data_IF_498635130032
#
_entry.id   IF_498635130032
#
_cell.length_a   1.000
_cell.length_b   1.000
_cell.length_c   1.000
_cell.angle_alpha   90.00
_cell.angle_beta   90.00
_cell.angle_gamma   90.00
#
_symmetry.space_group_name_H-M   'P 1'
#
loop_
_entity.id
_entity.type
_entity.pdbx_description
1 polymer ?
#
# COMPACT_ATOMS: atom_id res chain seq x y z
N UNK A 1 23.26 -53.71 7.77
CA UNK A 1 22.87 -51.98 7.68
C UNK A 1 21.93 -51.67 6.58
N UNK A 2 20.48 -51.36 7.18
CA UNK A 2 19.29 -51.38 6.14
C UNK A 2 19.14 -50.17 5.44
N UNK A 3 19.03 -50.23 4.50
CA UNK A 3 18.28 -49.03 3.66
C UNK A 3 17.07 -48.04 3.90
N UNK A 4 16.88 -48.29 4.77
CA UNK A 4 15.62 -47.60 5.69
C UNK A 4 16.50 -46.61 6.67
N UNK A 5 17.70 -45.79 6.82
CA UNK A 5 18.47 -45.29 7.64
C UNK A 5 18.66 -44.05 7.02
N UNK A 6 18.87 -44.72 5.90
CA UNK A 6 19.49 -43.87 5.06
C UNK A 6 18.35 -42.40 4.21
N UNK A 7 17.02 -43.40 4.05
CA UNK A 7 15.93 -42.29 4.07
C UNK A 7 15.57 -41.56 5.21
N UNK A 8 15.58 -41.89 6.20
CA UNK A 8 15.17 -41.10 7.38
C UNK A 8 16.54 -39.59 7.64
N UNK A 9 17.71 -39.73 7.18
CA UNK A 9 18.57 -38.52 7.37
C UNK A 9 18.25 -37.64 6.37
N UNK A 10 17.55 -38.08 4.68
CA UNK A 10 17.55 -36.77 3.86
C UNK A 10 16.80 -36.03 4.38
N UNK A 11 15.67 -36.34 5.29
CA UNK A 11 14.14 -35.25 5.46
C UNK A 11 14.40 -34.49 6.78
N UNK A 12 15.35 -34.46 7.23
CA UNK A 12 15.91 -33.64 8.17
C UNK A 12 16.81 -32.32 8.08
N UNK A 13 17.10 -32.30 6.55
CA UNK A 13 17.82 -31.30 6.31
C UNK A 13 17.72 -29.71 5.38
N UNK A 14 15.90 -29.99 5.10
CA UNK A 14 15.26 -28.85 4.27
C UNK A 14 14.40 -27.61 5.10
N UNK A 15 14.17 -27.97 6.56
CA UNK A 15 13.81 -26.64 7.25
C UNK A 15 14.78 -25.78 6.96
N UNK A 16 15.27 -25.16 6.21
CA UNK A 16 15.51 -23.98 6.09
C UNK A 16 14.54 -22.79 6.80
N UNK A 17 15.12 -22.52 7.88
CA UNK A 17 14.45 -21.26 8.72
C UNK A 17 14.33 -20.18 7.58
N UNK A 18 13.05 -20.05 6.66
CA UNK A 18 13.12 -18.76 5.82
C UNK A 18 12.91 -17.85 6.85
N UNK A 19 13.99 -16.72 6.65
CA UNK A 19 14.58 -15.40 7.47
C UNK A 19 13.07 -14.80 7.06
N UNK A 20 12.16 -14.61 8.20
CA UNK A 20 11.00 -14.10 8.21
C UNK A 20 11.78 -12.44 8.13
N UNK A 21 10.94 -11.85 7.12
CA UNK A 21 11.00 -10.14 6.81
C UNK A 21 10.60 -9.56 7.80
N UNK A 22 12.17 -8.75 8.21
CA UNK A 22 12.10 -7.53 9.71
C UNK A 22 10.56 -6.74 9.20
N UNK A 23 9.88 -6.97 10.81
CA UNK A 23 8.52 -6.16 10.62
C UNK A 23 8.55 -4.76 11.10
N UNK A 24 10.03 -4.17 11.19
CA UNK A 24 10.29 -3.24 12.24
C UNK A 24 8.70 -2.31 13.23
N UNK A 25 8.52 -2.93 14.16
CA UNK A 25 7.47 -2.75 15.42
C UNK A 25 7.71 -1.42 15.70
N UNK A 26 8.88 -1.19 16.13
CA UNK A 26 9.51 0.44 16.94
C UNK A 26 8.58 1.28 15.77
N UNK A 27 8.64 1.20 14.46
CA UNK A 27 8.03 2.30 13.48
C UNK A 27 6.84 2.66 13.67
N UNK A 28 6.41 1.84 14.66
CA UNK A 28 5.00 2.08 14.62
C UNK A 28 4.02 2.59 16.14
N UNK A 29 5.59 2.55 17.02
CA UNK A 29 5.33 3.43 18.50
C UNK A 29 4.52 4.70 18.29
N UNK A 30 4.35 5.06 19.46
CA UNK A 30 4.08 7.05 19.49
C UNK A 30 5.75 7.62 19.09
N UNK A 31 6.23 7.67 19.42
CA UNK A 31 7.74 8.57 19.74
C UNK A 31 7.49 8.25 17.77
N UNK A 32 7.87 7.13 17.08
CA UNK A 32 8.78 6.88 15.97
C UNK A 32 7.37 7.37 14.96
N UNK A 33 6.22 7.93 15.22
CA UNK A 33 4.80 8.32 14.85
C UNK A 33 4.91 10.03 14.49
N UNK A 34 5.67 10.11 16.02
CA UNK A 34 5.91 11.67 15.77
C UNK A 34 6.89 12.03 14.85
N UNK A 35 8.34 11.36 14.85
CA UNK A 35 9.13 11.76 14.10
C UNK A 35 8.55 11.61 12.37
N UNK A 36 7.98 10.49 12.68
CA UNK A 36 7.35 10.16 10.99
C UNK A 36 6.44 11.35 10.47
N UNK A 37 5.61 11.70 11.38
CA UNK A 37 4.33 12.98 11.23
C UNK A 37 5.63 14.57 11.07
N UNK A 38 6.68 14.67 11.85
CA UNK A 38 7.75 15.63 11.37
C UNK A 38 8.07 15.41 10.06
N UNK A 39 8.78 14.50 9.56
CA UNK A 39 9.65 14.00 8.08
C UNK A 39 8.22 14.50 7.45
N UNK A 40 6.98 13.80 7.26
CA UNK A 40 6.10 14.04 6.25
C UNK A 40 5.56 15.61 6.09
N UNK A 41 5.13 16.25 7.49
CA UNK A 41 4.71 17.61 7.15
C UNK A 41 5.53 18.82 7.22
N UNK A 42 7.60 18.04 7.58
CA UNK A 42 8.08 19.05 7.33
C UNK A 42 9.43 19.09 6.07
N UNK A 43 9.19 17.99 5.42
CA UNK A 43 9.86 17.89 4.46
C UNK A 43 9.40 17.27 3.64
N UNK A 44 8.40 15.48 3.55
CA UNK A 44 8.16 15.23 2.51
C UNK A 44 6.72 15.88 1.74
N UNK A 45 5.49 16.44 2.13
CA UNK A 45 4.44 17.17 1.77
C UNK A 45 5.44 18.26 1.07
N UNK A 46 5.99 19.45 1.42
CA UNK A 46 6.05 20.77 0.94
C UNK A 46 7.21 20.44 0.25
N UNK A 47 8.25 19.11 0.44
CA UNK A 47 8.74 18.78 -1.17
C UNK A 47 8.30 18.53 -2.01
N UNK A 48 7.19 17.68 -2.04
CA UNK A 48 6.11 16.57 -3.38
C UNK A 48 5.58 18.14 -3.79
N UNK A 49 4.80 18.86 -3.05
CA UNK A 49 3.69 20.25 -3.56
C UNK A 49 4.71 21.07 -4.42
N UNK A 50 6.36 20.83 -4.01
CA UNK A 50 7.17 21.89 -4.59
C UNK A 50 7.54 21.53 -5.94
N UNK A 51 7.89 20.10 -6.27
CA UNK A 51 8.11 19.25 -7.47
C UNK A 51 7.22 19.22 -8.41
N UNK A 52 5.53 18.58 -7.92
CA UNK A 52 4.56 18.20 -7.99
C UNK A 52 3.57 18.80 -7.55
N UNK A 53 2.71 19.69 -7.78
CA UNK A 53 1.70 20.63 -7.49
C UNK A 53 0.31 19.66 -8.01
N UNK A 54 0.37 18.66 -6.56
CA UNK A 54 -1.19 17.85 -6.72
C UNK A 54 -2.85 18.57 -6.59
N UNK A 55 -3.64 17.86 -7.16
CA UNK A 55 -4.75 18.29 -6.80
C UNK A 55 -5.61 17.48 -5.94
N UNK A 56 -6.43 17.26 -5.20
CA UNK A 56 -7.08 16.24 -4.29
C UNK A 56 -8.40 16.38 -5.16
N UNK A 57 -8.84 15.31 -5.44
CA UNK A 57 -10.84 14.99 -5.97
C UNK A 57 -11.06 14.29 -4.98
N UNK A 58 -12.44 14.12 -4.12
CA UNK A 58 -13.60 13.79 -3.59
C UNK A 58 -12.84 13.66 -1.82
N UNK A 59 -11.95 14.08 -1.43
CA UNK A 59 -11.33 14.42 0.09
C UNK A 59 -12.62 14.61 0.97
N UNK A 60 -13.57 14.68 0.72
CA UNK A 60 -14.67 14.47 1.17
C UNK A 60 -15.36 12.90 1.81
N UNK A 61 -15.04 12.43 1.10
CA UNK A 61 -15.37 10.74 1.26
C UNK A 61 -14.67 10.28 2.46
N UNK A 62 -13.33 10.60 2.95
CA UNK A 62 -12.85 10.20 3.98
C UNK A 62 -13.79 10.63 5.17
N UNK A 63 -14.46 11.37 5.43
CA UNK A 63 -15.09 11.96 6.67
C UNK A 63 -15.78 11.11 7.30
N UNK A 64 -16.31 9.99 6.29
CA UNK A 64 -17.24 8.91 5.75
C UNK A 64 -16.71 7.89 7.06
N UNK A 65 -15.51 7.77 6.97
CA UNK A 65 -14.64 6.50 7.54
C UNK A 65 -14.98 7.28 9.17
N UNK A 66 -15.49 6.00 9.62
CA UNK A 66 -15.79 5.68 11.13
C UNK A 66 -14.71 4.63 11.58
N UNK A 67 -13.60 4.29 11.02
CA UNK A 67 -12.20 2.73 11.95
C UNK A 67 -11.19 3.14 10.49
N UNK A 68 -10.39 2.04 10.91
CA UNK A 68 -9.68 2.05 9.84
C UNK A 68 -10.41 1.35 8.30
N UNK A 69 -9.56 1.59 7.20
CA UNK A 69 -9.97 1.09 5.84
C UNK A 69 -8.81 0.57 5.10
N UNK A 70 -9.33 -0.28 4.24
CA UNK A 70 -8.11 -0.66 3.08
C UNK A 70 -8.16 0.16 1.84
N UNK A 71 -7.51 0.72 1.59
CA UNK A 71 -7.02 1.76 0.79
C UNK A 71 -6.50 0.98 -0.95
N UNK A 72 -7.11 1.07 -1.68
CA UNK A 72 -6.64 0.47 -2.82
C UNK A 72 -6.32 1.59 -4.22
N UNK A 73 -5.46 1.56 -5.01
CA UNK A 73 -4.66 2.62 -5.73
C UNK A 73 -4.23 2.04 -7.16
N UNK A 74 -4.05 2.56 -7.97
CA UNK A 74 -3.46 2.13 -9.61
C UNK A 74 -2.01 2.51 -8.55
N UNK A 75 -0.90 1.80 -9.70
CA UNK A 75 0.39 1.95 -9.20
C UNK A 75 0.97 2.31 -10.40
N UNK A 76 2.02 3.54 -10.65
CA UNK A 76 2.06 4.18 -11.95
C UNK A 76 3.73 4.39 -11.55
N UNK A 77 4.23 4.89 -10.27
CA UNK A 77 5.47 5.54 -9.34
C UNK A 77 5.80 5.27 -8.41
N UNK A 78 7.48 5.24 -8.25
CA UNK A 78 7.76 5.11 -6.90
C UNK A 78 7.34 6.41 -5.62
N UNK A 79 6.95 7.56 -6.41
CA UNK A 79 5.79 8.43 -5.87
C UNK A 79 4.78 8.11 -5.47
N UNK A 80 4.13 7.09 -5.77
CA UNK A 80 2.56 6.93 -5.65
C UNK A 80 1.96 6.68 -4.05
N UNK A 81 2.82 5.92 -3.05
CA UNK A 81 3.45 5.97 -2.06
C UNK A 81 3.09 7.25 -0.99
N UNK A 82 4.18 8.27 -1.52
CA UNK A 82 4.50 9.64 -1.25
C UNK A 82 3.41 10.16 -0.98
N UNK A 83 2.72 9.97 -2.73
CA UNK A 83 1.41 11.34 -2.94
C UNK A 83 0.33 11.01 -1.82
N UNK A 84 -0.09 9.36 -2.12
CA UNK A 84 -1.13 9.10 -1.43
C UNK A 84 -1.70 9.65 -0.25
N UNK A 85 0.30 9.42 0.81
CA UNK A 85 0.13 9.71 2.22
C UNK A 85 0.12 11.07 2.42
N UNK A 86 0.21 12.03 1.11
CA UNK A 86 0.40 13.29 0.93
C UNK A 86 -1.44 13.96 1.19
N UNK A 87 -2.26 13.04 0.15
CA UNK A 87 -3.11 13.40 -0.47
C UNK A 87 -4.42 12.97 0.85
N UNK A 88 -4.06 12.23 1.38
CA UNK A 88 -5.09 11.21 2.38
C UNK A 88 -4.78 11.79 4.05
N UNK A 89 -4.07 13.07 4.27
CA UNK A 89 -4.27 14.10 5.10
C UNK A 89 -4.29 13.53 6.44
N UNK A 90 -3.45 14.29 7.40
CA UNK A 90 -3.14 13.48 8.99
C UNK A 90 -3.79 12.78 9.85
N UNK A 91 -5.13 12.79 9.39
CA UNK A 91 -6.57 12.24 10.29
C UNK A 91 -5.73 10.55 9.80
N UNK A 92 -5.82 10.44 8.89
CA UNK A 92 -5.91 9.07 8.21
C UNK A 92 -4.11 8.54 8.08
N UNK A 93 -3.42 9.44 7.60
CA UNK A 93 -1.66 9.15 7.52
C UNK A 93 -1.22 8.98 9.14
N UNK A 94 -1.75 9.16 10.22
CA UNK A 94 -0.89 8.77 11.49
C UNK A 94 -1.03 7.60 11.97
N UNK A 95 -2.04 6.96 11.13
CA UNK A 95 -2.33 5.45 11.13
C UNK A 95 -2.24 4.64 10.24
N UNK A 96 -1.87 4.96 9.51
CA UNK A 96 -1.47 4.73 7.94
C UNK A 96 -0.42 3.80 7.42
N UNK A 97 -0.55 2.62 7.22
CA UNK A 97 0.78 1.59 6.99
C UNK A 97 0.62 1.66 5.24
N UNK A 98 1.88 1.68 4.75
CA UNK A 98 1.70 0.68 3.61
C UNK A 98 2.76 -0.35 2.90
N UNK A 99 1.65 -1.42 2.28
CA UNK A 99 1.86 -2.89 2.27
C UNK A 99 3.20 -2.31 0.92
N UNK A 100 4.36 -3.10 1.03
CA UNK A 100 5.65 -2.43 0.18
C UNK A 100 6.37 -4.26 -0.14
N UNK A 101 6.43 -3.99 -1.38
CA UNK A 101 7.03 -4.96 -1.91
C UNK A 101 8.74 -5.02 -1.15
N UNK A 102 8.53 -6.76 -0.47
CA UNK A 102 9.55 -7.16 0.80
C UNK A 102 10.86 -6.87 -0.21
N UNK A 103 11.01 -7.49 -1.29
CA UNK A 103 11.92 -7.81 -2.39
C UNK A 103 12.51 -6.62 -2.50
N UNK A 104 11.80 -5.72 -2.62
CA UNK A 104 12.68 -4.69 -3.07
C UNK A 104 13.14 -3.29 -2.49
N UNK A 105 11.95 -3.18 -0.94
CA UNK A 105 12.12 -1.91 0.34
C UNK A 105 12.77 -2.64 1.35
N UNK A 106 12.89 -4.06 1.44
CA UNK A 106 13.74 -4.71 2.64
C UNK A 106 15.11 -5.61 1.95
N UNK A 107 15.45 -5.09 1.00
CA UNK A 107 16.55 -6.05 0.76
C UNK A 107 17.78 -5.44 1.64
N UNK A 108 17.72 -4.63 2.06
CA UNK A 108 18.73 -4.21 2.97
C UNK A 108 17.82 -3.41 4.88
N UNK A 109 18.61 -3.53 5.96
CA UNK A 109 18.16 -3.09 6.97
C UNK A 109 17.81 -2.04 6.77
N UNK A 110 18.86 -1.24 6.55
CA UNK A 110 18.76 0.20 6.28
C UNK A 110 17.63 0.64 5.61
N UNK A 111 17.20 0.53 4.56
CA UNK A 111 16.49 0.54 3.59
C UNK A 111 15.33 0.31 4.08
N UNK A 112 15.15 -1.30 4.73
CA UNK A 112 13.55 -1.04 5.15
C UNK A 112 13.15 -0.59 6.44
N UNK A 113 14.29 0.03 7.49
CA UNK A 113 14.07 0.84 8.54
C UNK A 113 13.56 2.34 8.25
N UNK A 114 14.36 2.91 6.86
CA UNK A 114 14.03 4.30 6.63
C UNK A 114 12.72 4.57 5.74
N UNK A 115 12.49 3.39 5.14
CA UNK A 115 10.89 3.30 4.50
C UNK A 115 10.16 3.06 5.84
N UNK A 116 10.33 2.41 6.71
CA UNK A 116 9.25 2.20 7.82
C UNK A 116 9.35 3.17 8.47
N UNK A 117 10.09 4.24 8.97
CA UNK A 117 10.10 5.28 9.64
C UNK A 117 9.63 6.26 8.51
N UNK A 118 10.05 6.62 7.61
CA UNK A 118 9.90 7.39 7.06
C UNK A 118 8.22 8.06 6.22
N UNK A 119 7.65 6.23 5.54
CA UNK A 119 6.49 6.09 4.83
C UNK A 119 5.43 5.45 5.51
N UNK A 120 5.69 4.67 6.48
CA UNK A 120 5.01 3.92 7.36
C UNK A 120 5.05 2.35 6.23
N UNK A 121 5.99 1.89 6.02
CA UNK A 121 6.04 0.86 4.97
C UNK A 121 6.05 -0.28 6.11
N UNK A 122 5.54 -1.77 5.61
CA UNK A 122 5.45 -2.73 5.77
C UNK A 122 5.74 -3.66 5.19
N UNK A 123 6.67 -4.76 5.29
CA UNK A 123 7.09 -5.92 4.13
C UNK A 123 5.76 -6.69 4.12
N UNK A 124 5.46 -6.61 2.44
CA UNK A 124 3.92 -7.77 1.85
C UNK A 124 4.91 -8.44 1.06
N UNK A 125 4.86 -9.56 0.87
CA UNK A 125 5.25 -10.66 0.19
C UNK A 125 4.33 -11.18 -1.05
N UNK A 126 4.50 -11.14 -1.71
CA UNK A 126 3.57 -10.95 -3.19
C UNK A 126 3.11 -12.41 -3.40
N UNK A 127 3.82 -13.25 -3.21
CA UNK A 127 3.73 -14.82 -3.81
C UNK A 127 4.42 -15.87 -2.82
N UNK A 128 4.16 -17.11 -3.05
CA UNK A 128 4.15 -18.68 -2.29
C UNK A 128 3.34 -18.75 -0.59
N UNK A 129 4.02 -19.19 -0.08
CA UNK A 129 3.31 -19.11 1.60
C UNK A 129 3.59 -17.92 2.22
N UNK A 130 4.54 -17.44 2.51
CA UNK A 130 4.21 -16.13 3.06
C UNK A 130 3.79 -15.14 2.93
N UNK A 131 3.41 -15.34 1.73
CA UNK A 131 1.57 -14.32 1.39
C UNK A 131 1.03 -14.31 2.47
N UNK A 132 0.14 -15.64 2.60
CA UNK A 132 -0.61 -15.68 3.55
C UNK A 132 0.07 -14.89 5.20
N UNK A 133 1.35 -15.00 5.60
CA UNK A 133 1.59 -14.61 7.02
C UNK A 133 1.73 -13.28 6.95
N UNK A 134 1.90 -12.35 5.48
CA UNK A 134 1.76 -10.78 5.40
C UNK A 134 0.52 -10.30 5.67
N UNK A 135 -0.52 -10.95 4.93
CA UNK A 135 -2.28 -10.98 5.20
C UNK A 135 -2.17 -10.99 6.38
N UNK A 136 -2.16 -11.97 7.27
CA UNK A 136 -2.31 -12.02 8.45
C UNK A 136 -1.69 -10.99 9.90
N UNK A 137 -0.76 -10.71 9.05
CA UNK A 137 0.00 -9.52 9.81
C UNK A 137 -0.60 -8.30 9.93
N UNK A 138 -0.94 -7.68 8.13
CA UNK A 138 -2.12 -6.57 8.42
C UNK A 138 -3.34 -6.70 8.90
N UNK A 139 -3.90 -7.92 8.19
CA UNK A 139 -5.08 -7.96 9.46
C UNK A 139 -4.90 -7.50 11.02
N UNK A 140 -4.06 -8.34 11.53
CA UNK A 140 -3.41 -7.87 13.23
C UNK A 140 -3.61 -6.16 13.39
N UNK A 141 -3.17 -5.70 12.13
CA UNK A 141 -2.70 -4.34 11.96
C UNK A 141 -3.87 -4.00 11.87
N UNK A 142 -4.88 -4.10 11.02
CA UNK A 142 -6.19 -3.38 11.23
C UNK A 142 -7.01 -3.61 12.17
N UNK A 143 -7.16 -4.69 12.97
CA UNK A 143 -7.52 -4.99 14.15
C UNK A 143 -7.27 -4.14 15.44
N UNK A 144 -6.10 -3.71 15.84
CA UNK A 144 -5.27 -2.46 16.10
C UNK A 144 -5.87 -0.93 15.85
N UNK A 145 -6.59 -1.17 14.70
CA UNK A 145 -6.83 0.62 14.37
C UNK A 145 -6.20 1.20 13.32
N UNK A 146 -5.10 0.10 12.62
CA UNK A 146 -4.15 0.57 11.59
C UNK A 146 -4.74 0.85 10.51
N UNK A 147 -4.87 1.98 8.92
CA UNK A 147 -5.76 1.29 8.10
C UNK A 147 -4.18 1.00 7.12
N UNK A 148 -4.50 0.17 5.66
CA UNK A 148 -3.82 0.03 4.53
C UNK A 148 -3.54 0.51 3.36
N UNK A 149 -2.58 0.90 2.55
CA UNK A 149 -2.84 1.35 1.67
C UNK A 149 -1.94 0.35 0.45
N UNK A 150 -2.77 -0.42 -0.01
CA UNK A 150 -1.97 -1.48 -1.45
C UNK A 150 -2.25 -1.22 -2.37
N UNK A 151 -1.42 -1.46 -3.15
CA UNK A 151 -1.40 -1.00 -5.00
C UNK A 151 -1.40 -2.98 -5.45
N UNK A 152 -2.90 -3.04 -5.51
CA UNK A 152 -3.12 -4.60 -5.38
C UNK A 152 -2.89 -5.07 -7.53
N UNK A 153 -2.45 -4.28 -8.29
CA UNK A 153 -1.67 -4.58 -9.34
C UNK A 153 -0.65 -5.24 -9.19
N UNK A 154 0.14 -4.72 -7.93
CA UNK A 154 1.28 -5.32 -7.82
C UNK A 154 2.95 -5.47 -8.65
N UNK A 155 2.47 -4.65 -9.82
CA UNK A 155 3.43 -4.38 -10.63
C UNK A 155 2.85 -2.78 -10.97
N UNK A 156 3.97 -1.73 -11.41
CA UNK A 156 3.87 -0.70 -12.42
C UNK A 156 3.73 -0.99 -13.67
N UNK A 157 2.74 -0.91 -14.39
CA UNK A 157 1.88 -0.25 -15.49
C UNK A 157 0.57 -0.25 -15.38
N UNK A 158 -0.04 -0.14 -16.98
CA UNK A 158 -1.42 0.28 -17.41
C UNK A 158 -1.62 -1.62 -17.40
N UNK A 159 -1.39 -2.60 -17.23
CA UNK A 159 -1.20 -3.66 -17.46
C UNK A 159 -3.02 -4.34 -17.90
N UNK A 160 -3.32 -5.15 -18.43
CA UNK A 160 -4.59 -5.85 -18.10
C UNK A 160 -4.78 -7.00 -17.23
N UNK A 161 -3.76 -7.28 -16.45
CA UNK A 161 -4.04 -7.92 -15.03
C UNK A 161 -5.42 -7.20 -14.05
N UNK A 162 -5.74 -7.77 -13.51
CA UNK A 162 -7.40 -7.19 -12.70
C UNK A 162 -6.23 -7.51 -11.51
N UNK A 163 -7.38 -6.46 -10.47
CA UNK A 163 -6.52 -6.78 -9.29
C UNK A 163 -6.14 -8.05 -8.21
N UNK A 164 -5.34 -7.72 -7.88
CA UNK A 164 -5.17 -9.45 -6.88
C UNK A 164 -5.93 -9.00 -5.57
N UNK A 165 -6.88 -10.44 -5.30
CA UNK A 165 -7.23 -10.90 -4.18
C UNK A 165 -6.88 -10.22 -2.61
N UNK A 166 -5.78 -10.22 -2.28
CA UNK A 166 -5.12 -10.05 -1.51
C UNK A 166 -5.83 -8.95 -0.48
N UNK A 167 -5.86 -7.80 -1.16
CA UNK A 167 -7.12 -6.91 -0.24
C UNK A 167 -8.06 -7.21 -0.01
N UNK A 168 -9.33 -7.79 -1.13
CA UNK A 168 -10.14 -8.83 -0.64
C UNK A 168 -10.61 -9.05 0.79
N UNK A 169 -10.05 -10.20 0.58
CA UNK A 169 -9.41 -10.82 1.68
C UNK A 169 -9.24 -10.09 2.98
N UNK A 170 -8.67 -9.14 3.09
CA UNK A 170 -8.00 -8.65 4.44
C UNK A 170 -9.30 -7.77 4.42
N UNK A 171 -9.94 -7.04 3.72
CA UNK A 171 -11.44 -6.52 4.17
C UNK A 171 -11.89 -6.80 4.48
N UNK A 172 -12.67 -8.07 3.73
CA UNK A 172 -13.74 -9.23 4.27
C UNK A 172 -13.37 -9.50 5.45
N UNK A 173 -12.31 -10.01 5.65
CA UNK A 173 -11.57 -10.73 6.81
C UNK A 173 -11.65 -9.71 8.10
N UNK A 174 -11.18 -8.76 7.43
CA UNK A 174 -11.08 -7.55 9.18
C UNK A 174 -12.28 -7.03 9.06
N UNK A 175 -13.60 -7.30 8.40
CA UNK A 175 -15.00 -6.41 8.28
C UNK A 175 -14.57 -4.42 8.13
N UNK A 176 -13.52 -4.55 7.30
CA UNK A 176 -13.36 -2.99 7.22
C UNK A 176 -13.24 -2.63 5.81
N UNK A 177 -14.10 -1.43 5.26
CA UNK A 177 -14.51 -0.89 3.98
C UNK A 177 -12.98 -0.71 3.01
N UNK A 178 -12.97 -0.92 1.83
CA UNK A 178 -12.00 -0.69 1.01
C UNK A 178 -12.28 1.20 0.62
N UNK A 179 -11.37 1.95 -0.02
CA UNK A 179 -11.44 3.30 -0.50
C UNK A 179 -10.68 2.86 -1.61
N UNK A 180 -11.80 3.03 -3.05
CA UNK A 180 -10.54 3.13 -3.90
C UNK A 180 -10.10 4.61 -4.49
N UNK A 181 -8.54 4.75 -4.97
CA UNK A 181 -7.78 5.98 -5.12
C UNK A 181 -7.62 5.81 -6.88
N UNK A 182 -7.48 6.93 -7.23
CA UNK A 182 -6.82 7.06 -8.87
C UNK A 182 -6.16 8.04 -8.66
N UNK A 183 -4.35 7.67 -9.11
CA UNK A 183 -3.48 8.92 -9.21
C UNK A 183 -3.88 8.64 -10.39
N UNK A 184 -3.25 10.08 -11.28
CA UNK A 184 -2.36 10.80 -12.53
C UNK A 184 -1.91 11.71 -12.66
N UNK A 185 -1.19 11.39 -13.44
CA UNK A 185 -0.09 12.37 -14.06
C UNK A 185 1.33 11.35 -13.30
N UNK A 186 1.18 11.04 -12.66
CA UNK A 186 2.97 10.53 -11.63
C UNK A 186 3.62 9.65 -12.57
N UNK A 187 3.34 8.92 -13.61
CA UNK A 187 4.18 8.57 -15.06
C UNK A 187 4.85 9.11 -15.55
N UNK A 188 4.23 10.98 -16.11
CA UNK A 188 4.77 11.93 -16.07
C UNK A 188 5.73 12.62 -15.55
N UNK A 189 5.70 12.76 -14.48
CA UNK A 189 6.68 13.68 -13.34
C UNK A 189 7.55 12.79 -12.49
N UNK A 190 7.37 11.08 -13.01
CA UNK A 190 8.69 10.51 -12.77
C UNK A 190 8.22 9.19 -13.64
N UNK A 191 8.55 9.21 -14.43
CA UNK A 191 8.75 8.28 -15.82
C UNK A 191 9.58 6.76 -15.20
N UNK A 192 9.32 5.99 -15.47
CA UNK A 192 10.01 4.44 -15.24
C UNK A 192 11.84 4.68 -15.43
N UNK A 193 12.39 4.50 -14.21
CA UNK A 193 13.85 4.48 -14.98
C UNK A 193 14.41 5.88 -14.39
N UNK A 194 13.73 7.04 -14.19
CA UNK A 194 14.23 8.12 -13.50
C UNK A 194 14.18 8.66 -12.19
N UNK A 195 15.43 9.11 -11.55
CA UNK A 195 15.54 9.87 -10.64
C UNK A 195 15.38 10.78 -10.59
N UNK A 196 15.00 11.59 -11.11
CA UNK A 196 14.64 13.29 -11.32
C UNK A 196 13.30 13.26 -11.61
N UNK A 197 12.28 14.09 -10.58
CA UNK A 197 10.95 14.16 -10.98
C UNK A 197 10.87 15.61 -12.12
N UNK A 198 10.07 15.49 -13.02
CA UNK A 198 9.48 16.46 -13.89
C UNK A 198 8.48 16.95 -13.18
N UNK A 199 8.63 18.44 -13.84
CA UNK A 199 7.42 19.02 -13.69
C UNK A 199 6.33 18.81 -14.13
N UNK A 200 5.04 18.46 -13.57
CA UNK A 200 3.99 18.23 -14.01
C UNK A 200 2.90 18.12 -12.86
N UNK A 201 1.49 18.30 -13.52
CA UNK A 201 0.39 18.43 -12.04
C UNK A 201 0.08 17.01 -12.02
N UNK A 202 -0.25 16.71 -10.77
CA UNK A 202 -0.98 15.24 -10.46
C UNK A 202 -2.22 15.22 -9.56
N UNK A 203 -2.77 14.68 -9.89
CA UNK A 203 -4.26 14.71 -9.40
C UNK A 203 -4.20 12.99 -8.88
N UNK A 204 -4.87 13.49 -7.78
CA UNK A 204 -5.56 12.54 -6.64
C UNK A 204 -6.87 12.44 -6.17
N UNK A 205 -7.86 11.22 -6.97
CA UNK A 205 -9.25 10.99 -6.89
C UNK A 205 -9.13 9.95 -5.33
N UNK A 206 -10.41 10.35 -4.60
CA UNK A 206 -10.85 9.54 -3.72
C UNK A 206 -12.32 8.69 -3.63
N UNK A 207 -12.30 8.10 -4.03
CA UNK A 207 -13.74 7.60 -4.19
C UNK A 207 -14.60 7.10 -2.56
N UNK A 208 -15.66 6.91 -2.81
CA UNK A 208 -16.56 6.54 -1.87
C UNK A 208 -16.22 5.05 -1.24
N UNK A 209 -16.18 4.95 0.16
CA UNK A 209 -16.41 3.76 0.45
C UNK A 209 -16.90 2.73 0.65
N UNK A 210 -16.50 1.70 -0.05
CA UNK A 210 -17.01 0.48 -0.41
C UNK A 210 -17.23 -0.55 0.86
N UNK A 211 -18.80 -1.10 1.26
CA UNK A 211 -18.73 -1.93 2.14
C UNK A 211 -17.76 -2.97 1.79
N UNK A 212 -17.54 -3.69 2.99
CA UNK A 212 -16.78 -5.05 2.93
C UNK A 212 -17.39 -6.04 2.46
N UNK A 213 -18.72 -6.04 2.72
CA UNK A 213 -19.75 -8.07 2.02
C UNK A 213 -18.94 -9.04 2.40
N UNK A 214 -19.15 -10.36 2.06
CA UNK A 214 -18.82 -11.24 2.97
C UNK A 214 -18.23 -12.22 1.37
N UNK A 215 -18.48 -11.58 0.35
CA UNK A 215 -17.66 -12.37 -0.98
C UNK A 215 -16.06 -11.39 -1.37
N UNK A 216 -15.36 -12.09 -1.36
CA UNK A 216 -13.71 -11.73 -1.90
C UNK A 216 -14.01 -11.48 -3.48
N UNK A 217 -14.79 -12.04 -4.34
CA UNK A 217 -14.52 -11.55 -5.89
C UNK A 217 -15.63 -10.81 -6.32
N UNK A 218 -16.84 -10.31 -5.55
CA UNK A 218 -17.65 -9.21 -5.79
C UNK A 218 -17.15 -7.40 -5.23
N UNK A 219 -16.18 -8.26 -4.30
CA UNK A 219 -15.47 -7.08 -3.46
C UNK A 219 -14.61 -6.47 -4.70
N UNK A 220 -13.80 -7.47 -5.06
CA UNK A 220 -12.91 -6.98 -6.65
C UNK A 220 -13.21 -6.14 -7.10
N UNK A 221 -14.02 -6.78 -7.76
CA UNK A 221 -15.04 -6.04 -9.40
C UNK A 221 -15.85 -4.69 -8.56
N UNK A 222 -15.99 -4.55 -7.16
CA UNK A 222 -16.68 -3.20 -7.26
C UNK A 222 -15.45 -2.77 -6.61
N UNK A 223 -14.05 -3.03 -6.28
CA UNK A 223 -13.26 -2.17 -6.10
C UNK A 223 -12.87 -1.64 -7.08
N UNK A 224 -12.35 -2.37 -8.58
CA UNK A 224 -11.74 -2.33 -9.57
C UNK A 224 -13.04 -1.09 -10.88
N UNK A 225 -14.18 -1.28 -10.01
CA UNK A 225 -15.83 -0.36 -10.77
C UNK A 225 -14.70 1.28 -9.90
N UNK A 226 -15.15 0.84 -8.71
CA UNK A 226 -14.48 2.39 -7.88
C UNK A 226 -13.45 3.58 -8.55
N UNK A 227 -12.38 2.23 -8.38
CA UNK A 227 -10.81 2.97 -9.63
C UNK A 227 -11.45 3.50 -10.71
N UNK A 228 -12.47 2.99 -11.07
CA UNK A 228 -12.46 3.41 -12.62
C UNK A 228 -13.69 4.79 -12.62
N UNK A 229 -14.80 4.58 -11.96
CA UNK A 229 -15.06 5.82 -11.61
C UNK A 229 -14.50 6.90 -11.56
N UNK A 230 -13.95 6.71 -10.41
CA UNK A 230 -12.65 8.04 -9.67
C UNK A 230 -11.48 8.19 -10.82
N UNK A 231 -11.35 7.11 -11.57
CA UNK A 231 -10.44 7.51 -12.95
C UNK A 231 -11.37 8.51 -13.93
N UNK A 232 -12.80 8.49 -14.21
CA UNK A 232 -13.18 9.13 -14.96
C UNK A 232 -13.35 10.71 -14.74
N UNK A 233 -13.66 10.66 -13.13
CA UNK A 233 -13.80 11.98 -12.49
C UNK A 233 -12.24 12.91 -12.58
N UNK A 234 -11.84 11.73 -12.27
CA UNK A 234 -10.14 12.52 -12.57
C UNK A 234 -9.65 13.40 -13.48
N UNK A 235 -10.23 12.38 -14.86
CA UNK A 235 -9.88 12.87 -16.34
C UNK A 235 -10.97 13.63 -16.63
N UNK A 236 -12.11 13.93 -16.62
CA UNK A 236 -13.06 14.90 -16.63
C UNK A 236 -12.72 16.12 -15.83
N UNK A 237 -11.94 16.35 -14.73
CA UNK A 237 -11.51 17.27 -14.33
C UNK A 237 -10.36 17.97 -15.07
N UNK A 238 -9.05 17.37 -15.68
CA UNK A 238 -8.58 18.44 -16.44
C UNK A 238 -8.73 18.86 -17.77
N UNK A 239 -9.87 18.49 -18.06
CA UNK A 239 -10.45 19.23 -19.48
C UNK A 239 -11.48 20.42 -18.77
N UNK A 240 -11.64 20.41 -17.66
CA UNK A 240 -12.20 21.44 -17.64
C UNK A 240 -11.39 22.85 -16.93
#
# INVERSE_FOLDING_TARGET
>A
MSEREQGQSARAGSARRRASVPTYSWARTPPARMVRSGIQYGALVPLLKFISPFTVIGKRNLSKLKGPAVFVANHQSHFDAPVCLAALGGRVRRRLVVAAAADYFYSSAVKGAAASLALGTVPFVRSGGSSRDSLQFLKELVGKGWSVLIFPSGTRGTGASGFKKGFAYLAVDAQVPVVPLYLHGLDQVMPKGSFIPLPGGVVVGIGPPIPPGDDYNALVAKAETGVAEVRTVVKGWEGA
#
